data_IF_331273025569
#
_entry.id   IF_331273025569
#
_cell.length_a   1.000
_cell.length_b   1.000
_cell.length_c   1.000
_cell.angle_alpha   90.00
_cell.angle_beta   90.00
_cell.angle_gamma   90.00
#
_symmetry.space_group_name_H-M   'P 1'
#
loop_
_entity.id
_entity.type
_entity.pdbx_description
1 polymer ?
#
# COMPACT_ATOMS: atom_id res chain seq x y z
N UNK A 1 21.68 1.69 57.17
CA UNK A 1 20.03 1.88 56.62
C UNK A 1 19.71 2.45 55.63
N UNK A 2 19.75 3.93 55.72
CA UNK A 2 19.84 5.13 55.26
C UNK A 2 19.72 5.08 53.70
N UNK A 3 21.28 4.57 53.09
CA UNK A 3 21.24 4.11 51.97
C UNK A 3 20.64 3.24 51.00
N UNK A 4 19.40 1.66 51.81
CA UNK A 4 18.94 1.23 51.28
C UNK A 4 17.58 1.83 51.25
N UNK A 5 17.02 2.80 51.85
CA UNK A 5 15.57 3.25 51.72
C UNK A 5 15.45 3.76 50.24
N UNK A 6 16.95 5.05 50.13
CA UNK A 6 16.93 5.69 48.93
C UNK A 6 17.29 4.77 47.80
N UNK A 7 18.40 3.63 48.01
CA UNK A 7 18.30 3.13 46.38
C UNK A 7 16.65 2.16 45.94
N UNK A 8 15.82 2.07 47.53
CA UNK A 8 14.56 1.42 47.01
C UNK A 8 13.43 2.39 46.75
N UNK A 9 13.73 3.70 46.81
CA UNK A 9 12.96 4.94 46.58
C UNK A 9 12.96 4.83 45.09
N UNK A 10 14.32 4.86 44.65
CA UNK A 10 14.63 5.15 42.72
C UNK A 10 14.11 3.85 42.19
N UNK A 11 14.31 2.39 42.78
CA UNK A 11 13.41 1.46 42.00
C UNK A 11 12.39 1.36 41.76
N UNK A 12 11.69 1.84 43.03
CA UNK A 12 9.98 1.93 42.77
C UNK A 12 9.63 3.86 41.86
N UNK A 13 10.76 4.69 41.89
CA UNK A 13 9.98 5.70 40.79
C UNK A 13 10.73 5.17 39.55
N UNK A 14 11.73 4.91 39.45
CA UNK A 14 11.97 4.31 37.47
C UNK A 14 10.75 3.02 36.98
N UNK A 15 10.20 1.98 38.13
CA UNK A 15 9.35 1.27 37.30
C UNK A 15 8.10 2.22 37.07
N UNK A 16 8.10 3.16 38.39
CA UNK A 16 7.43 4.02 37.89
C UNK A 16 6.91 4.93 36.70
N UNK A 17 7.71 5.54 36.51
CA UNK A 17 8.05 6.48 35.05
C UNK A 17 8.06 5.36 34.15
N UNK A 18 8.67 3.98 34.50
CA UNK A 18 8.91 3.18 32.87
C UNK A 18 7.34 2.70 32.48
N UNK A 19 6.97 1.87 33.74
CA UNK A 19 5.14 1.89 33.43
C UNK A 19 4.31 2.84 32.80
N UNK A 20 4.24 3.83 33.48
CA UNK A 20 3.79 5.33 33.03
C UNK A 20 4.51 5.66 31.32
N UNK A 21 5.24 5.29 30.73
CA UNK A 21 5.88 5.77 29.88
C UNK A 21 5.28 4.37 28.78
N UNK A 22 5.38 3.25 29.12
CA UNK A 22 4.55 2.06 28.43
C UNK A 22 3.21 2.38 28.47
N UNK A 23 2.49 2.74 29.03
CA UNK A 23 0.97 3.18 29.00
C UNK A 23 0.53 4.47 28.37
N UNK A 24 1.52 5.00 28.05
CA UNK A 24 1.66 6.32 27.51
C UNK A 24 1.76 6.12 25.76
N UNK A 25 2.63 4.90 25.13
CA UNK A 25 2.97 4.81 24.16
C UNK A 25 1.90 3.91 23.31
N UNK A 26 1.23 3.15 24.77
CA UNK A 26 0.35 1.74 24.44
C UNK A 26 -0.93 2.90 23.98
N UNK A 27 -1.55 3.82 24.57
CA UNK A 27 -2.51 4.51 24.13
C UNK A 27 -2.36 5.47 23.14
N UNK A 28 -1.52 6.26 22.62
CA UNK A 28 -0.94 6.89 22.02
C UNK A 28 -1.05 6.58 20.30
N UNK A 29 -0.50 4.86 20.78
CA UNK A 29 -0.33 3.91 19.68
C UNK A 29 -2.11 2.89 19.12
N UNK A 30 -2.71 2.77 19.87
CA UNK A 30 -4.21 2.75 19.75
C UNK A 30 -5.27 3.59 19.68
N UNK A 31 -4.79 5.46 19.86
CA UNK A 31 -5.69 6.29 19.37
C UNK A 31 -5.13 6.38 18.17
N UNK A 32 -3.70 6.52 17.42
CA UNK A 32 -3.63 6.65 15.99
C UNK A 32 -4.18 5.17 15.36
N UNK A 33 -4.05 4.05 15.69
CA UNK A 33 -4.66 3.09 15.17
C UNK A 33 -6.14 3.72 15.03
N UNK A 34 -6.99 3.69 16.05
CA UNK A 34 -8.40 4.29 15.62
C UNK A 34 -8.72 5.28 14.82
N UNK A 35 -7.88 6.36 14.52
CA UNK A 35 -8.22 7.17 13.60
C UNK A 35 -8.49 6.48 11.85
N UNK A 36 -7.98 5.41 11.99
CA UNK A 36 -7.86 4.32 10.64
C UNK A 36 -8.92 3.10 11.08
N UNK A 37 -9.68 3.06 12.34
CA UNK A 37 -10.60 1.78 12.65
C UNK A 37 -11.92 2.36 12.37
N UNK A 38 -12.43 3.84 12.27
CA UNK A 38 -13.74 3.88 11.63
C UNK A 38 -14.15 4.37 10.53
N UNK A 39 -13.98 3.30 9.81
CA UNK A 39 -14.24 3.00 8.59
C UNK A 39 -15.91 4.34 8.27
N UNK A 40 -16.08 5.15 7.52
CA UNK A 40 -16.84 5.96 7.28
C UNK A 40 -18.21 4.96 6.71
N UNK A 41 -19.37 4.86 8.05
CA UNK A 41 -20.27 3.70 7.65
C UNK A 41 -21.25 4.04 6.62
N UNK A 42 -19.96 3.65 5.00
CA UNK A 42 -21.07 3.52 3.69
C UNK A 42 -22.06 2.50 3.39
N UNK A 43 -23.50 2.56 3.65
CA UNK A 43 -24.38 1.72 3.23
C UNK A 43 -23.51 0.16 1.98
N UNK A 44 -23.34 -0.45 2.54
CA UNK A 44 -22.60 -1.90 1.61
C UNK A 44 -22.88 -2.26 0.82
N UNK A 45 -24.47 -2.15 0.71
CA UNK A 45 -25.00 -2.33 -0.67
C UNK A 45 -24.52 -1.42 -1.88
N UNK A 46 -24.33 -0.01 -1.80
CA UNK A 46 -23.55 0.91 -2.05
C UNK A 46 -22.05 0.36 -2.99
N UNK A 47 -21.50 -0.28 -2.03
CA UNK A 47 -20.17 -0.35 -2.46
C UNK A 47 -19.89 -1.89 -3.67
N UNK A 48 -20.65 -2.82 -3.25
CA UNK A 48 -20.67 -3.45 -4.34
C UNK A 48 -21.16 -3.23 -5.43
N UNK A 49 -21.75 -2.13 -5.45
CA UNK A 49 -21.64 -1.70 -7.47
C UNK A 49 -20.63 -0.91 -7.96
N UNK A 50 -19.25 -1.01 -7.05
CA UNK A 50 -18.06 -0.33 -7.25
C UNK A 50 -17.25 -1.46 -7.61
N UNK A 51 -17.46 -2.49 -7.64
CA UNK A 51 -17.03 -4.20 -7.70
C UNK A 51 -18.23 -4.97 -8.98
N UNK A 52 -17.14 -5.91 -9.34
CA UNK A 52 -18.22 -7.13 -9.84
C UNK A 52 -19.33 -7.86 -9.05
N UNK A 53 -19.05 -7.40 -7.58
CA UNK A 53 -19.90 -8.48 -6.28
C UNK A 53 -18.91 -8.43 -4.98
N UNK A 54 -19.87 -9.12 -4.50
CA UNK A 54 -18.65 -9.06 -2.96
C UNK A 54 -19.40 -8.76 -1.89
N UNK A 55 -19.66 -8.47 -0.57
CA UNK A 55 -19.61 -7.67 0.38
C UNK A 55 -18.35 -7.64 1.15
N UNK A 56 -17.38 -7.62 0.70
CA UNK A 56 -15.68 -7.12 1.16
C UNK A 56 -15.33 -7.99 2.83
N UNK A 57 -16.40 -9.11 2.62
CA UNK A 57 -16.06 -9.88 3.68
C UNK A 57 -14.82 -11.06 3.28
N UNK A 58 -14.31 -11.72 4.67
CA UNK A 58 -13.36 -13.13 4.17
C UNK A 58 -14.22 -14.03 3.49
N UNK A 59 -15.37 -14.60 3.90
CA UNK A 59 -16.09 -15.83 3.04
C UNK A 59 -16.36 -14.54 1.77
N UNK A 60 -17.02 -13.30 1.67
CA UNK A 60 -17.42 -12.82 0.21
C UNK A 60 -16.93 -11.42 -0.18
N UNK A 61 -15.70 -11.89 -0.59
CA UNK A 61 -14.73 -10.25 -0.24
C UNK A 61 -15.23 -10.09 -1.95
N UNK A 62 -14.80 -7.96 -2.24
CA UNK A 62 -14.81 -7.79 -3.24
C UNK A 62 -14.42 -8.00 -4.50
N UNK A 63 -15.37 -8.56 -5.70
CA UNK A 63 -14.63 -9.25 -6.71
C UNK A 63 -13.94 -7.96 -7.87
N UNK A 64 -12.99 -8.48 -8.19
CA UNK A 64 -12.10 -7.40 -9.17
C UNK A 64 -11.84 -8.27 -10.44
N UNK A 65 -12.88 -8.08 -11.32
CA UNK A 65 -12.32 -8.55 -13.19
C UNK A 65 -12.04 -7.66 -13.92
N UNK A 66 -12.28 -5.98 -13.72
CA UNK A 66 -12.17 -5.98 -14.77
C UNK A 66 -11.15 -4.41 -14.16
N UNK A 67 -10.41 -3.61 -15.29
CA UNK A 67 -9.54 -2.26 -15.10
C UNK A 67 -10.25 -1.26 -13.84
N UNK A 68 -11.38 -1.30 -14.25
CA UNK A 68 -12.23 0.28 -13.31
C UNK A 68 -12.53 -0.23 -12.06
N UNK A 69 -13.12 -1.89 -12.05
CA UNK A 69 -12.90 -2.00 -10.19
C UNK A 69 -11.63 -1.77 -9.29
N UNK A 70 -10.49 -2.53 -10.69
CA UNK A 70 -8.68 -1.94 -9.71
C UNK A 70 -8.33 -0.26 -9.60
N UNK A 71 -9.45 0.72 -10.21
CA UNK A 71 -9.63 1.84 -10.03
C UNK A 71 -10.53 2.18 -8.89
N UNK A 72 -11.51 1.50 -8.97
CA UNK A 72 -12.43 2.04 -7.48
C UNK A 72 -11.91 1.32 -6.19
N UNK A 73 -10.91 0.68 -6.26
CA UNK A 73 -10.22 0.18 -5.07
C UNK A 73 -9.08 1.50 -4.55
N UNK A 74 -8.42 1.86 -5.96
CA UNK A 74 -7.55 3.03 -5.31
C UNK A 74 -8.24 4.40 -4.68
N UNK A 75 -9.37 4.78 -5.44
CA UNK A 75 -9.84 5.83 -5.25
C UNK A 75 -10.92 5.77 -3.77
N UNK A 76 -11.69 4.55 -4.03
CA UNK A 76 -11.73 4.18 -2.35
C UNK A 76 -11.21 4.07 -1.29
N UNK A 77 -9.63 3.49 -1.41
CA UNK A 77 -8.76 3.58 -0.32
C UNK A 77 -8.63 5.13 0.01
N UNK A 78 -8.28 5.95 -0.85
CA UNK A 78 -8.10 7.22 -0.77
C UNK A 78 -9.18 7.76 0.50
N UNK A 79 -10.23 7.05 0.11
CA UNK A 79 -11.15 7.67 0.49
C UNK A 79 -11.31 7.68 2.03
N UNK A 80 -10.71 6.60 2.41
CA UNK A 80 -10.82 5.89 3.79
C UNK A 80 -12.03 4.85 4.15
N UNK A 81 -12.28 4.42 3.07
CA UNK A 81 -13.89 3.46 2.71
C UNK A 81 -13.41 2.05 3.90
N UNK A 82 -12.13 1.88 3.43
CA UNK A 82 -12.22 -0.13 3.75
C UNK A 82 -11.25 -0.13 4.99
N UNK A 83 -11.20 -1.18 5.80
CA UNK A 83 -10.80 -1.73 7.04
C UNK A 83 -10.24 -2.59 6.62
N UNK A 84 -9.35 -2.96 7.90
CA UNK A 84 -8.51 -4.55 7.81
C UNK A 84 -9.52 -5.74 7.47
N UNK A 85 -10.44 -5.70 7.86
CA UNK A 85 -11.36 -6.75 8.04
C UNK A 85 -11.90 -6.53 6.63
N UNK A 86 -11.89 -5.43 5.41
CA UNK A 86 -12.01 -5.94 4.08
C UNK A 86 -11.15 -6.71 3.38
N UNK A 87 -12.27 -7.49 2.45
CA UNK A 87 -11.41 -8.27 1.17
C UNK A 87 -11.70 -8.08 0.16
N UNK A 88 -10.24 -8.34 -0.64
CA UNK A 88 -10.61 -8.44 -2.49
C UNK A 88 -9.98 -9.65 -2.86
N UNK A 89 -10.24 -10.03 -4.15
CA UNK A 89 -10.37 -10.97 -4.82
C UNK A 89 -9.58 -10.27 -6.14
N UNK A 90 -8.75 -10.92 -7.20
CA UNK A 90 -9.06 -10.94 -8.36
C UNK A 90 -9.87 -12.33 -8.96
N UNK A 91 -11.04 -12.01 -9.73
CA UNK A 91 -11.84 -12.91 -10.35
C UNK A 91 -11.06 -13.28 -11.73
N UNK A 92 -10.43 -12.50 -12.29
CA UNK A 92 -9.99 -13.08 -13.85
C UNK A 92 -8.70 -12.10 -13.73
N UNK A 93 -7.72 -12.64 -15.37
CA UNK A 93 -6.93 -11.84 -15.13
C UNK A 93 -7.46 -10.23 -15.72
N UNK A 94 -6.65 -9.01 -15.38
CA UNK A 94 -6.67 -7.91 -15.57
C UNK A 94 -6.12 -7.99 -16.85
N UNK A 95 -6.76 -6.86 -18.29
CA UNK A 95 -6.36 -6.76 -19.42
C UNK A 95 -5.35 -5.76 -19.24
N UNK A 96 -4.28 -5.49 -20.11
CA UNK A 96 -3.61 -4.46 -20.74
C UNK A 96 -3.92 -3.60 -21.00
N UNK A 97 -5.41 -3.34 -21.31
CA UNK A 97 -6.24 -2.02 -21.79
C UNK A 97 -7.18 -1.70 -20.72
N UNK A 98 -7.85 -0.16 -20.93
CA UNK A 98 -8.76 0.05 -19.71
C UNK A 98 -7.80 0.29 -18.22
N UNK A 99 -6.82 0.26 -18.38
CA UNK A 99 -5.82 0.63 -16.78
C UNK A 99 -5.68 2.12 -16.77
N UNK A 100 -5.38 2.49 -17.93
CA UNK A 100 -5.89 4.24 -18.05
C UNK A 100 -7.16 5.25 -18.27
N UNK A 101 -7.70 5.70 -17.03
CA UNK A 101 -8.64 6.54 -17.17
C UNK A 101 -8.20 7.88 -17.12
N UNK A 102 -9.35 8.55 -18.33
CA UNK A 102 -9.42 9.82 -18.78
C UNK A 102 -7.72 10.74 -19.12
N UNK A 103 -7.04 10.00 -19.42
CA UNK A 103 -5.39 10.25 -19.67
C UNK A 103 -4.48 10.09 -18.44
N UNK A 104 -5.28 9.75 -17.56
CA UNK A 104 -4.39 9.38 -16.24
C UNK A 104 -4.09 8.44 -15.73
N UNK A 105 -3.04 7.54 -15.05
CA UNK A 105 -2.28 7.07 -14.76
C UNK A 105 -2.96 6.25 -13.72
N UNK A 106 -2.69 5.11 -13.26
CA UNK A 106 -2.82 4.49 -11.48
C UNK A 106 -2.00 5.42 -10.87
N UNK A 107 -3.22 6.09 -9.68
CA UNK A 107 -1.95 6.17 -8.71
C UNK A 107 -1.66 5.28 -7.34
N UNK A 108 -0.35 4.54 -6.65
CA UNK A 108 -0.10 3.93 -5.82
C UNK A 108 -1.38 3.67 -5.16
N UNK A 109 -1.84 2.42 -4.84
CA UNK A 109 -2.79 2.08 -3.76
C UNK A 109 -2.01 1.97 -2.70
N UNK A 110 -2.73 3.11 -1.41
CA UNK A 110 -2.35 3.54 -0.24
C UNK A 110 -0.91 4.37 -0.18
N UNK A 111 -1.20 5.75 0.57
CA UNK A 111 -0.52 6.85 0.83
C UNK A 111 0.14 6.21 2.17
N UNK A 112 0.87 7.23 2.56
CA UNK A 112 1.64 7.36 4.53
C UNK A 112 -0.26 8.01 5.24
N UNK A 113 -0.78 9.17 4.26
CA UNK A 113 -1.45 9.31 5.02
C UNK A 113 -3.45 8.57 4.48
N UNK A 114 -3.42 7.82 4.12
CA UNK A 114 -4.33 6.75 4.02
C UNK A 114 -4.02 5.41 3.64
N UNK A 115 -2.60 4.69 4.15
CA UNK A 115 -2.28 3.26 3.97
C UNK A 115 -3.73 2.14 3.51
N UNK A 116 -2.77 1.52 2.82
CA UNK A 116 -3.95 -0.10 2.55
C UNK A 116 -3.76 -1.17 3.46
N UNK A 117 -5.22 -1.32 3.75
CA UNK A 117 -5.53 -2.11 5.43
C UNK A 117 -5.70 -3.44 5.29
N UNK A 118 -6.34 -3.27 3.97
CA UNK A 118 -7.08 -4.84 3.44
C UNK A 118 -6.36 -5.41 2.98
N UNK A 119 -7.17 -7.23 2.62
CA UNK A 119 -6.66 -7.77 2.17
C UNK A 119 -7.33 -8.24 1.18
N UNK A 120 -6.33 -8.49 0.03
CA UNK A 120 -5.81 -8.23 -1.23
C UNK A 120 -5.41 -10.09 -1.36
N UNK A 121 -6.57 -10.88 -2.03
CA UNK A 121 -5.82 -11.97 -2.88
C UNK A 121 -5.80 -12.00 -4.56
N UNK A 122 -4.44 -12.08 -4.84
CA UNK A 122 -4.79 -12.60 -6.58
C UNK A 122 -4.59 -13.25 -6.79
N UNK A 123 -5.40 -14.46 -6.19
CA UNK A 123 -6.42 -15.66 -6.87
C UNK A 123 -5.49 -16.30 -8.06
N UNK A 124 -3.96 -15.81 -8.06
CA UNK A 124 -3.30 -16.62 -9.40
C UNK A 124 -3.68 -16.46 -10.80
N UNK A 125 -3.95 -14.71 -10.20
CA UNK A 125 -4.19 -14.36 -11.58
C UNK A 125 -2.97 -13.07 -11.81
N UNK A 126 -3.21 -12.35 -13.43
CA UNK A 126 -2.70 -11.46 -13.66
C UNK A 126 -2.77 -10.27 -13.60
N UNK A 127 -2.35 -9.23 -13.57
CA UNK A 127 -2.22 -7.75 -14.48
C UNK A 127 -1.16 -7.27 -14.65
N UNK A 128 -1.46 -7.07 -16.45
CA UNK A 128 -0.83 -6.77 -17.31
C UNK A 128 -0.38 -5.40 -17.50
N UNK A 129 0.21 -5.22 -18.15
CA UNK A 129 1.21 -3.73 -18.35
C UNK A 129 0.41 -2.20 -17.48
N UNK A 130 0.30 -2.81 -16.08
CA UNK A 130 -0.05 -1.46 -14.85
C UNK A 130 0.97 -0.54 -15.43
N UNK A 131 0.27 0.31 -15.24
CA UNK A 131 1.29 2.01 -15.23
C UNK A 131 0.54 2.32 -14.06
N UNK A 132 1.44 2.53 -13.20
CA UNK A 132 1.44 3.46 -12.21
C UNK A 132 2.67 4.87 -12.31
N UNK A 133 1.53 5.91 -12.05
CA UNK A 133 2.85 7.33 -11.56
C UNK A 133 2.79 7.59 -10.18
N UNK A 134 3.94 7.17 -9.55
CA UNK A 134 3.95 7.96 -8.40
C UNK A 134 4.41 9.29 -8.50
N UNK A 135 3.64 10.01 -7.72
CA UNK A 135 3.89 11.82 -7.87
C UNK A 135 5.16 11.98 -7.36
N UNK A 136 6.12 11.20 -6.34
CA UNK A 136 6.70 11.55 -4.75
C UNK A 136 7.91 9.90 -5.10
N UNK A 137 8.76 10.32 -4.35
CA UNK A 137 9.60 9.04 -4.49
C UNK A 137 9.19 7.95 -3.45
N UNK A 138 8.45 8.64 -2.16
CA UNK A 138 7.72 7.68 -1.35
C UNK A 138 6.48 6.85 -1.99
N UNK A 139 5.47 5.90 -1.11
CA UNK A 139 4.64 5.38 -1.43
C UNK A 139 4.60 5.12 -2.56
N UNK A 140 5.80 4.06 -3.69
CA UNK A 140 5.91 3.80 -4.81
C UNK A 140 5.26 2.55 -5.14
N UNK A 141 4.57 2.23 -6.42
CA UNK A 141 4.27 1.02 -6.52
C UNK A 141 2.72 0.84 -6.76
N UNK A 142 2.46 -0.13 -7.67
CA UNK A 142 1.02 -0.77 -6.95
C UNK A 142 0.39 -0.51 -5.65
N UNK A 143 1.03 -0.95 -4.63
CA UNK A 143 0.52 -0.66 -3.07
C UNK A 143 1.63 0.31 -2.98
N UNK A 144 1.35 1.45 -2.63
CA UNK A 144 2.20 2.33 -2.43
C UNK A 144 2.85 2.38 -0.75
N UNK A 145 2.08 2.13 0.00
CA UNK A 145 1.76 2.20 1.20
C UNK A 145 1.11 1.29 2.06
N UNK A 146 1.42 -0.08 2.66
CA UNK A 146 0.71 -1.27 3.10
C UNK A 146 0.83 -0.94 4.91
N UNK A 147 -0.30 -1.09 5.31
CA UNK A 147 -0.43 -0.84 6.55
C UNK A 147 0.13 -2.34 7.05
N UNK A 148 0.52 -2.44 8.85
CA UNK A 148 0.42 -3.44 9.23
C UNK A 148 -0.65 -4.34 9.46
N UNK A 149 -0.45 -5.49 9.13
CA UNK A 149 -1.74 -6.38 9.51
C UNK A 149 -2.68 -7.08 8.07
N UNK A 150 -2.60 -5.42 6.82
CA UNK A 150 -2.64 -6.22 5.33
C UNK A 150 -1.96 -7.07 4.45
N UNK A 151 -2.56 -8.34 4.03
CA UNK A 151 -2.10 -8.78 3.20
C UNK A 151 -2.45 -8.69 1.83
N UNK A 152 -1.25 -8.99 0.92
CA UNK A 152 -0.88 -8.67 -0.34
C UNK A 152 -0.67 -10.11 -0.98
N UNK A 153 -0.99 -10.94 -1.90
CA UNK A 153 -0.53 -12.21 -2.28
C UNK A 153 -1.11 -12.42 -3.65
N UNK A 154 -0.83 -13.89 -3.73
CA UNK A 154 -0.76 -14.25 -4.99
C UNK A 154 -1.63 -14.14 -6.25
N UNK A 155 -0.80 -12.91 -6.56
CA UNK A 155 -0.93 -12.34 -8.30
C UNK A 155 0.29 -12.15 -9.02
N UNK A 156 0.76 -11.94 -10.24
CA UNK A 156 1.79 -11.32 -10.80
C UNK A 156 1.50 -10.54 -11.43
N UNK A 157 1.99 -9.40 -11.45
CA UNK A 157 2.19 -8.45 -12.53
C UNK A 157 3.15 -8.59 -13.88
N UNK A 158 2.46 -8.39 -14.91
CA UNK A 158 3.11 -9.03 -16.34
C UNK A 158 3.27 -7.37 -17.30
N UNK A 159 4.49 -7.20 -16.94
CA UNK A 159 5.32 -5.90 -17.67
C UNK A 159 4.65 -4.78 -17.17
N UNK A 160 4.99 -4.75 -15.91
CA UNK A 160 4.30 -3.29 -14.93
C UNK A 160 5.37 -1.99 -15.34
N UNK A 161 4.62 -1.22 -15.30
CA UNK A 161 5.98 0.40 -15.10
C UNK A 161 5.65 1.12 -14.12
N UNK A 162 6.44 1.79 -12.98
CA UNK A 162 5.84 2.49 -12.57
C UNK A 162 7.22 3.30 -12.59
N UNK A 163 6.48 4.72 -12.63
CA UNK A 163 6.94 6.04 -13.28
C UNK A 163 6.88 6.77 -11.52
N UNK A 164 8.17 7.40 -11.64
CA UNK A 164 8.47 8.46 -10.21
C UNK A 164 8.88 10.01 -10.84
N UNK A 165 7.67 10.66 -10.90
CA UNK A 165 7.52 12.11 -11.52
C UNK A 165 8.48 13.12 -10.67
N UNK A 166 8.77 13.12 -8.95
CA UNK A 166 8.97 14.13 -8.72
C UNK A 166 10.09 13.36 -7.88
N UNK A 167 11.66 13.50 -7.87
CA UNK A 167 12.71 13.16 -6.96
C UNK A 167 13.20 14.31 -5.59
N UNK A 168 11.95 13.97 -4.37
CA UNK A 168 11.74 14.46 -3.34
C UNK A 168 13.79 14.39 -2.49
N UNK A 169 14.34 13.71 -2.82
CA UNK A 169 15.71 13.47 -2.00
C UNK A 169 16.00 14.07 -2.40
N UNK A 170 17.00 15.12 -1.75
CA UNK A 170 17.64 16.62 -1.65
C UNK A 170 19.36 15.79 -2.10
N UNK A 171 19.66 14.30 -1.74
CA UNK A 171 20.77 13.43 -2.17
C UNK A 171 20.71 12.48 -3.03
N UNK A 172 19.45 12.75 -3.57
CA UNK A 172 19.80 11.87 -5.52
C UNK A 172 20.40 12.01 -6.35
N UNK A 173 21.42 10.83 -6.56
CA UNK A 173 22.28 11.09 -7.34
C UNK A 173 21.30 11.24 -8.70
N UNK A 174 22.12 12.05 -9.84
CA UNK A 174 21.35 12.30 -11.33
C UNK A 174 20.58 10.99 -11.62
N UNK A 175 18.76 11.12 -12.08
CA UNK A 175 18.07 10.08 -12.26
C UNK A 175 18.88 9.49 -13.24
N UNK A 176 19.40 9.76 -14.15
CA UNK A 176 20.01 9.08 -14.84
C UNK A 176 20.93 7.75 -14.74
N UNK A 177 20.29 6.53 -15.53
CA UNK A 177 21.07 5.06 -15.42
C UNK A 177 22.57 5.78 -16.33
N UNK A 178 23.58 5.25 -15.11
CA UNK A 178 25.00 5.30 -15.84
C UNK A 178 25.36 4.28 -16.87
N UNK A 179 24.32 3.61 -16.58
CA UNK A 179 24.47 1.89 -17.88
C UNK A 179 23.68 2.11 -19.09
N UNK A 180 22.63 3.12 -18.65
CA UNK A 180 21.96 3.49 -20.23
C UNK A 180 22.08 3.52 -21.96
N UNK A 181 23.29 4.63 -21.56
CA UNK A 181 24.07 4.45 -23.13
C UNK A 181 24.64 3.31 -23.39
N UNK A 182 25.03 2.16 -22.16
CA UNK A 182 25.85 1.31 -22.68
C UNK A 182 25.06 0.08 -23.34
N UNK A 183 23.29 -0.04 -23.14
CA UNK A 183 22.58 -0.83 -23.23
C UNK A 183 21.36 -0.61 -24.92
N UNK A 184 21.84 0.93 -25.16
CA UNK A 184 20.88 2.47 -26.16
C UNK A 184 22.10 1.90 -27.53
N UNK A 185 23.12 1.51 -27.30
CA UNK A 185 23.90 1.30 -28.42
C UNK A 185 24.39 -0.18 -28.77
N UNK A 186 23.84 -0.76 -30.03
CA UNK A 186 23.32 -1.79 -30.33
C UNK A 186 24.76 -2.56 -30.90
N UNK A 187 25.64 -2.02 -30.90
CA UNK A 187 27.30 -2.34 -31.13
C UNK A 187 27.82 -3.33 -29.48
N UNK A 188 27.49 -2.98 -28.40
CA UNK A 188 27.08 -3.16 -27.40
C UNK A 188 26.54 -4.40 -26.92
N UNK A 189 25.67 -4.95 -27.72
CA UNK A 189 24.98 -5.83 -27.41
C UNK A 189 25.20 -7.23 -28.06
N UNK A 190 26.12 -8.02 -27.65
CA UNK A 190 26.65 -9.18 -28.05
C UNK A 190 25.66 -10.54 -28.45
N UNK A 191 24.35 -10.11 -28.62
CA UNK A 191 23.39 -10.82 -29.24
C UNK A 191 23.37 -10.49 -30.84
N UNK A 192 24.00 -9.29 -31.18
CA UNK A 192 23.96 -9.10 -32.63
C UNK A 192 25.18 -9.52 -33.40
N UNK A 193 25.46 -10.83 -33.03
CA UNK A 193 26.33 -11.56 -33.98
C UNK A 193 26.65 -12.90 -33.77
N UNK A 194 25.18 -13.33 -33.79
CA UNK A 194 24.67 -15.24 -34.75
C UNK A 194 24.08 -14.71 -35.79
#
# INVERSE_FOLDING_TARGET
>A
MKKFKTLALYLVSSIVIGTAAAVGFAYSSYVYNRQYETPVEFNSGVLNGYFEGGSGTSSDPYSIRYPEQLRNLQRLNVLGVFSENTHFKLDDNIPSSGLEWDGVDLLPIGSEDYPFYSQFNGNGKRINNLEVNGSQTNDIGMFGYVAMGARIENFLLSSPIIRVTADNNPSALPSTNPFANLFANPSNNIAATL
#
